data_IF_965675035531
#
_entry.id   IF_965675035531
#
_cell.length_a   1.000
_cell.length_b   1.000
_cell.length_c   1.000
_cell.angle_alpha   90.00
_cell.angle_beta   90.00
_cell.angle_gamma   90.00
#
_symmetry.space_group_name_H-M   'P 1'
#
loop_
_entity.id
_entity.type
_entity.pdbx_description
1 polymer ?
#
# COMPACT_ATOMS: atom_id res chain seq x y z
N UNK A 1 -41.87 -0.53 2.57
CA UNK A 1 -40.96 -1.63 2.86
C UNK A 1 -39.86 -1.61 3.58
N UNK A 2 -39.80 -2.09 4.99
CA UNK A 2 -38.46 -1.36 5.78
C UNK A 2 -37.34 -2.38 5.07
N UNK A 3 -36.08 -1.15 4.38
CA UNK A 3 -34.92 -2.10 4.01
C UNK A 3 -34.90 -3.33 4.68
N UNK A 4 -34.37 -4.38 3.90
CA UNK A 4 -34.17 -5.65 4.66
C UNK A 4 -32.59 -5.34 5.50
N UNK A 5 -32.31 -5.27 6.46
CA UNK A 5 -30.85 -5.25 7.13
C UNK A 5 -30.15 -6.48 7.18
N UNK A 6 -29.31 -6.84 6.77
CA UNK A 6 -28.18 -7.57 6.24
C UNK A 6 -27.45 -7.79 7.61
N UNK A 7 -26.68 -8.85 7.81
CA UNK A 7 -25.22 -9.09 8.54
C UNK A 7 -24.16 -9.18 8.16
N UNK A 8 -22.92 -9.51 8.26
CA UNK A 8 -22.14 -10.18 7.78
C UNK A 8 -21.01 -10.18 8.87
N UNK A 9 -20.14 -11.04 9.05
CA UNK A 9 -19.00 -11.92 9.67
C UNK A 9 -17.67 -11.38 8.71
N UNK A 10 -17.08 -10.11 9.89
CA UNK A 10 -15.20 -9.94 9.01
C UNK A 10 -14.36 -9.60 10.39
N UNK A 11 -13.15 -10.46 10.00
CA UNK A 11 -12.26 -10.67 11.16
C UNK A 11 -11.09 -10.14 10.35
N UNK A 12 -10.59 -9.32 11.16
CA UNK A 12 -9.34 -8.25 10.78
C UNK A 12 -8.38 -9.68 11.75
N UNK A 13 -7.53 -10.46 10.82
CA UNK A 13 -6.39 -11.40 11.25
C UNK A 13 -5.66 -11.10 11.88
N UNK A 14 -4.27 -11.61 12.23
CA UNK A 14 -3.40 -11.70 13.31
C UNK A 14 -2.34 -10.39 13.19
N UNK A 15 -2.08 -10.46 11.87
CA UNK A 15 -1.10 -8.99 11.32
C UNK A 15 -1.64 -8.43 11.44
N UNK A 16 -3.02 -7.77 10.98
CA UNK A 16 -3.72 -6.67 10.76
C UNK A 16 -4.02 -6.13 12.53
N UNK A 17 -4.29 -6.88 13.29
CA UNK A 17 -4.08 -6.44 15.03
C UNK A 17 -2.73 -6.09 15.36
N UNK A 18 -1.54 -7.09 15.07
CA UNK A 18 -0.48 -6.99 15.39
C UNK A 18 -0.11 -5.46 15.03
N UNK A 19 -0.38 -4.84 13.66
CA UNK A 19 0.08 -3.73 12.90
C UNK A 19 -0.93 -2.47 13.54
N UNK A 20 -1.86 -2.91 14.35
CA UNK A 20 -2.39 -1.82 14.91
C UNK A 20 -3.51 -1.47 13.70
N UNK A 21 -3.96 -1.71 12.90
CA UNK A 21 -4.66 -1.46 11.89
C UNK A 21 -6.18 -1.51 12.20
N UNK A 22 -6.82 -2.02 13.32
CA UNK A 22 -8.32 -2.11 13.91
C UNK A 22 -9.07 -0.97 13.93
N UNK A 23 -8.10 -0.05 13.78
CA UNK A 23 -8.94 1.83 14.00
C UNK A 23 -9.45 1.65 12.70
N UNK A 24 -8.18 1.99 11.46
CA UNK A 24 -8.14 2.17 10.33
C UNK A 24 -9.63 1.49 10.03
N UNK A 25 -9.29 0.02 9.96
CA UNK A 25 -10.51 -0.70 9.56
C UNK A 25 -12.14 -0.42 9.65
N UNK A 26 -11.94 -0.31 11.11
CA UNK A 26 -12.97 -0.15 11.85
C UNK A 26 -13.94 1.34 10.97
N UNK A 27 -12.95 1.95 11.05
CA UNK A 27 -13.23 3.61 10.79
C UNK A 27 -13.84 3.76 9.36
N UNK A 28 -13.38 2.42 8.55
CA UNK A 28 -13.99 2.74 7.18
C UNK A 28 -14.92 1.80 6.63
N UNK A 29 -15.72 1.35 7.88
CA UNK A 29 -17.01 0.55 7.88
C UNK A 29 -17.68 1.31 8.34
N UNK A 30 -17.63 1.96 9.21
CA UNK A 30 -18.26 2.93 9.90
C UNK A 30 -18.57 4.38 8.98
N UNK A 31 -17.85 4.65 8.63
CA UNK A 31 -18.05 6.26 7.53
C UNK A 31 -18.59 5.47 6.42
N UNK A 32 -18.85 4.00 5.72
CA UNK A 32 -19.69 3.67 4.70
C UNK A 32 -21.05 3.86 5.24
N UNK A 33 -21.04 4.08 6.33
CA UNK A 33 -22.73 4.30 7.49
C UNK A 33 -23.17 2.64 8.03
N UNK A 34 -22.12 1.92 8.24
CA UNK A 34 -22.41 0.45 8.34
C UNK A 34 -22.37 0.00 10.13
N UNK A 35 -23.51 -0.39 10.55
CA UNK A 35 -23.59 -0.52 12.08
C UNK A 35 -22.70 -1.60 12.73
N UNK A 36 -21.40 -1.22 13.59
CA UNK A 36 -20.85 -2.47 14.19
C UNK A 36 -21.93 -3.16 15.39
N UNK A 37 -22.48 -4.44 15.28
CA UNK A 37 -23.56 -4.91 16.33
C UNK A 37 -22.89 -5.96 16.92
N UNK A 38 -21.60 -6.78 16.90
CA UNK A 38 -20.64 -7.37 18.08
C UNK A 38 -19.53 -7.22 17.49
N UNK A 39 -18.37 -7.10 18.55
CA UNK A 39 -17.14 -7.39 18.49
C UNK A 39 -16.16 -7.83 19.75
N UNK A 40 -15.80 -9.05 18.93
CA UNK A 40 -14.64 -9.97 20.15
C UNK A 40 -13.21 -9.86 19.70
N UNK A 41 -12.40 -9.17 20.88
CA UNK A 41 -11.14 -9.44 20.49
C UNK A 41 -10.74 -10.98 21.47
N UNK A 42 -9.81 -11.15 20.98
CA UNK A 42 -9.85 -12.86 21.22
C UNK A 42 -8.33 -13.65 20.67
N UNK A 43 -7.73 -14.44 21.35
CA UNK A 43 -6.72 -15.49 20.53
C UNK A 43 -7.68 -16.86 20.34
N UNK A 44 -8.11 -17.28 19.30
CA UNK A 44 -8.78 -17.80 19.01
C UNK A 44 -8.13 -19.45 18.77
N UNK A 45 -8.63 -20.76 19.64
CA UNK A 45 -8.12 -22.19 19.55
C UNK A 45 -8.34 -22.34 18.44
N UNK A 46 -7.12 -23.95 18.10
CA UNK A 46 -7.16 -24.32 16.39
C UNK A 46 -8.58 -25.08 16.54
N UNK A 47 -9.39 -25.20 17.17
CA UNK A 47 -10.43 -26.32 17.59
C UNK A 47 -11.58 -25.21 16.98
N UNK A 48 -12.01 -24.03 17.86
CA UNK A 48 -12.84 -22.73 17.04
C UNK A 48 -12.49 -22.48 15.50
N UNK A 49 -11.16 -22.40 14.78
CA UNK A 49 -10.66 -22.05 13.90
C UNK A 49 -11.02 -23.36 13.05
N UNK A 50 -10.82 -24.70 13.15
CA UNK A 50 -11.01 -25.53 12.39
C UNK A 50 -12.54 -26.14 12.47
N UNK A 51 -13.37 -25.39 13.35
CA UNK A 51 -15.05 -25.30 12.88
C UNK A 51 -15.13 -24.47 12.20
N UNK A 52 -14.53 -22.95 12.65
CA UNK A 52 -15.00 -21.60 11.79
C UNK A 52 -14.54 -21.90 10.21
N UNK A 53 -13.55 -22.91 9.70
CA UNK A 53 -13.07 -22.75 8.51
C UNK A 53 -13.41 -24.54 8.22
N UNK A 54 -14.34 -25.08 8.50
CA UNK A 54 -14.43 -26.72 8.26
C UNK A 54 -14.74 -27.09 6.59
N UNK A 55 -15.19 -25.67 6.24
CA UNK A 55 -15.64 -25.94 4.52
C UNK A 55 -14.32 -25.98 3.78
N UNK A 56 -13.19 -25.61 4.22
CA UNK A 56 -11.88 -25.44 3.79
C UNK A 56 -11.08 -26.85 3.90
N UNK A 57 -11.26 -27.94 4.54
CA UNK A 57 -10.65 -28.52 5.17
C UNK A 57 -10.05 -29.45 4.07
N UNK A 58 -10.31 -29.96 3.05
CA UNK A 58 -9.77 -30.70 1.77
C UNK A 58 -8.96 -30.08 1.20
N UNK A 59 -8.83 -28.35 1.32
CA UNK A 59 -7.85 -27.45 0.88
C UNK A 59 -6.46 -27.95 1.15
N UNK A 60 -5.39 -27.84 0.33
CA UNK A 60 -4.04 -27.95 0.76
C UNK A 60 -3.37 -26.74 1.52
N UNK A 61 -3.86 -25.61 1.57
CA UNK A 61 -3.97 -24.61 2.83
C UNK A 61 -4.38 -24.22 3.84
N UNK A 62 -5.34 -25.39 4.38
CA UNK A 62 -5.87 -25.44 5.64
C UNK A 62 -5.14 -25.40 6.52
N UNK A 63 -4.10 -26.47 6.81
CA UNK A 63 -3.52 -26.41 8.09
C UNK A 63 -2.83 -24.89 8.36
N UNK A 64 -2.11 -24.72 7.23
CA UNK A 64 -1.66 -23.39 7.49
C UNK A 64 -2.27 -22.30 7.76
N UNK A 65 -3.17 -21.82 7.23
CA UNK A 65 -4.67 -21.23 7.75
C UNK A 65 -5.14 -21.36 8.59
N UNK A 66 -5.09 -22.62 9.41
CA UNK A 66 -5.56 -22.50 10.80
C UNK A 66 -4.30 -22.32 11.74
N UNK A 67 -3.36 -22.19 11.70
CA UNK A 67 -2.09 -22.34 12.47
C UNK A 67 -1.65 -20.50 12.39
N UNK A 68 -1.98 -19.75 10.59
CA UNK A 68 -1.67 -18.68 11.00
C UNK A 68 -2.85 -17.81 11.43
N UNK A 69 -3.94 -18.07 11.81
CA UNK A 69 -4.88 -17.62 12.60
C UNK A 69 -5.06 -18.15 13.80
N UNK A 70 -4.26 -18.82 14.46
CA UNK A 70 -4.12 -18.97 15.50
C UNK A 70 -2.55 -18.45 16.21
N UNK A 71 -2.10 -17.59 15.72
CA UNK A 71 -0.51 -17.29 15.55
C UNK A 71 -0.89 -15.94 16.81
N UNK A 72 -1.63 -15.51 16.33
CA UNK A 72 -1.92 -14.29 17.33
C UNK A 72 -3.82 -13.66 17.35
N UNK A 73 -3.56 -12.56 18.23
CA UNK A 73 -4.90 -12.11 18.75
C UNK A 73 -5.67 -11.86 16.90
N UNK A 74 -7.10 -12.22 16.88
CA UNK A 74 -8.07 -11.82 15.71
C UNK A 74 -9.28 -10.82 16.29
N UNK A 75 -9.32 -9.99 15.70
CA UNK A 75 -10.58 -9.10 16.09
C UNK A 75 -11.65 -9.76 15.01
N UNK A 76 -13.11 -10.19 15.96
CA UNK A 76 -14.10 -10.76 15.38
C UNK A 76 -15.23 -9.65 15.43
N UNK A 77 -15.70 -9.32 13.92
CA UNK A 77 -16.96 -8.20 13.99
C UNK A 77 -18.32 -8.70 13.38
N UNK A 78 -19.16 -8.47 13.93
CA UNK A 78 -20.10 -8.42 13.13
C UNK A 78 -20.82 -6.68 13.11
N UNK A 79 -21.09 -7.20 11.11
CA UNK A 79 -21.47 -5.56 10.95
C UNK A 79 -22.74 -5.60 10.33
N UNK A 80 -23.45 -4.91 10.65
CA UNK A 80 -25.44 -4.69 10.24
C UNK A 80 -25.36 -3.10 9.16
N UNK A 81 -26.13 -3.80 7.90
CA UNK A 81 -26.47 -2.58 6.83
C UNK A 81 -27.02 -3.09 5.93
N UNK A 82 -27.65 -2.25 4.87
CA UNK A 82 -27.93 -2.38 3.72
C UNK A 82 -26.84 -2.50 2.69
N UNK A 83 -26.76 -4.38 2.26
CA UNK A 83 -26.43 -4.54 1.53
C UNK A 83 -24.64 -4.84 1.83
N UNK A 84 -24.93 -5.09 2.82
CA UNK A 84 -23.22 -4.80 3.73
C UNK A 84 -22.29 -6.53 3.62
N UNK A 85 -23.14 -7.19 3.07
CA UNK A 85 -22.16 -8.41 2.52
C UNK A 85 -21.50 -8.29 1.09
N UNK A 86 -22.26 -7.89 0.35
CA UNK A 86 -21.66 -7.44 -0.96
C UNK A 86 -21.01 -6.16 -1.12
N UNK A 87 -21.13 -5.26 -0.12
CA UNK A 87 -20.33 -3.86 0.12
C UNK A 87 -19.20 -4.22 0.36
N UNK A 88 -19.02 -4.86 1.89
CA UNK A 88 -17.66 -5.47 2.44
C UNK A 88 -17.19 -6.21 2.12
N UNK A 89 -17.42 -7.37 1.11
CA UNK A 89 -16.55 -8.17 -0.07
C UNK A 89 -15.76 -6.88 -1.06
N UNK A 90 -16.51 -5.58 -1.57
CA UNK A 90 -16.32 -4.53 -2.61
C UNK A 90 -14.86 -3.69 -1.87
N UNK A 91 -15.11 -3.33 -0.58
CA UNK A 91 -14.28 -3.16 0.51
C UNK A 91 -12.84 -3.43 0.86
N UNK A 92 -13.36 -4.98 1.38
CA UNK A 92 -11.97 -5.69 1.50
C UNK A 92 -11.09 -5.78 0.39
N UNK A 93 -11.27 -5.31 -0.53
CA UNK A 93 -10.66 -6.05 -1.93
C UNK A 93 -9.93 -7.36 -2.42
N UNK A 94 -9.43 -7.41 -3.62
CA UNK A 94 -9.40 -8.75 -3.97
C UNK A 94 -8.07 -9.84 -3.02
N UNK A 95 -8.28 -10.43 -2.95
CA UNK A 95 -7.45 -11.59 -2.52
C UNK A 95 -5.99 -11.43 -2.24
N UNK A 96 -5.23 -11.46 -3.83
CA UNK A 96 -4.14 -11.29 -4.02
C UNK A 96 -4.35 -9.43 -3.89
N UNK A 97 -3.34 -8.70 -2.69
CA UNK A 97 -2.96 -7.35 -2.74
C UNK A 97 -2.70 -5.98 -3.67
N UNK A 98 -2.20 -7.19 -4.48
CA UNK A 98 -1.17 -6.60 -6.09
C UNK A 98 -2.04 -6.09 -7.01
N UNK A 99 -3.57 -7.24 -7.06
CA UNK A 99 -4.20 -6.68 -8.23
C UNK A 99 -5.87 -6.02 -7.21
N UNK A 100 -5.67 -6.05 -5.91
CA UNK A 100 -6.34 -5.05 -5.13
C UNK A 100 -6.57 -3.63 -5.61
N UNK A 101 -7.74 -2.78 -5.65
CA UNK A 101 -8.23 -1.45 -6.44
C UNK A 101 -7.24 -0.99 -4.65
N UNK A 102 -6.84 0.55 -5.39
CA UNK A 102 -6.75 1.54 -4.18
C UNK A 102 -7.98 2.25 -3.57
N UNK A 103 -7.79 2.09 -2.52
CA UNK A 103 -8.98 2.31 -1.41
C UNK A 103 -9.36 1.24 -0.71
N UNK A 104 -9.02 0.42 -1.21
CA UNK A 104 -9.79 -1.46 -0.56
C UNK A 104 -8.81 -1.16 0.41
N UNK A 105 -8.83 -2.22 1.51
CA UNK A 105 -8.76 -2.64 2.81
C UNK A 105 -7.40 -3.38 2.35
N UNK A 106 -7.37 -4.34 1.65
CA UNK A 106 -6.19 -4.93 0.94
C UNK A 106 -5.15 -4.37 0.36
N UNK A 107 -5.88 -3.59 -0.50
CA UNK A 107 -5.18 -2.53 -1.31
C UNK A 107 -4.03 -0.83 -0.91
N UNK A 108 -4.84 -0.88 0.25
CA UNK A 108 -4.27 0.00 1.08
C UNK A 108 -3.47 -0.59 2.09
N UNK A 109 -3.65 -1.79 2.52
CA UNK A 109 -2.74 -1.82 4.02
C UNK A 109 -2.40 -3.76 3.90
N UNK A 110 -2.22 -4.17 2.88
CA UNK A 110 -1.35 -5.81 2.76
C UNK A 110 -0.60 -5.86 1.70
N UNK A 111 0.30 -6.26 1.28
CA UNK A 111 1.58 -6.49 0.15
C UNK A 111 1.61 -7.54 -0.39
N UNK A 112 1.26 -9.02 0.49
CA UNK A 112 1.54 -10.03 0.30
C UNK A 112 0.31 -11.10 0.39
N UNK A 113 -0.28 -12.01 -0.13
CA UNK A 113 -0.87 -13.09 0.42
C UNK A 113 -0.60 -14.50 0.36
N UNK A 114 -0.36 -15.11 1.10
CA UNK A 114 0.35 -16.41 1.32
C UNK A 114 2.28 -16.57 0.92
N UNK A 115 2.55 -17.74 0.71
CA UNK A 115 3.89 -17.77 0.50
C UNK A 115 4.05 -18.25 -0.77
N UNK A 116 4.17 -16.47 -1.70
CA UNK A 116 4.44 -16.54 -2.88
C UNK A 116 6.21 -16.27 -3.20
N UNK A 117 6.30 -16.94 -4.73
CA UNK A 117 7.95 -16.28 -4.94
C UNK A 117 8.21 -15.54 -4.79
N UNK A 118 7.85 -14.57 -4.12
CA UNK A 118 8.47 -13.02 -4.80
C UNK A 118 9.68 -12.40 -4.10
N UNK A 119 10.53 -11.74 -4.42
CA UNK A 119 11.37 -11.45 -3.63
C UNK A 119 11.12 -10.60 -2.57
N UNK A 120 11.30 -10.71 -1.28
CA UNK A 120 11.11 -9.93 -0.16
C UNK A 120 11.83 -8.15 -0.26
N UNK A 121 13.21 -8.41 -0.99
CA UNK A 121 13.81 -7.72 -1.00
C UNK A 121 14.17 -7.06 -2.44
N UNK A 122 13.19 -6.77 -3.10
CA UNK A 122 12.80 -5.90 -3.93
C UNK A 122 13.00 -4.63 -3.93
N UNK A 123 13.61 -3.61 -4.25
CA UNK A 123 13.63 -2.45 -4.27
C UNK A 123 13.15 -0.88 -5.46
N UNK A 124 12.09 0.03 -4.86
CA UNK A 124 12.09 0.85 -5.60
C UNK A 124 12.17 2.26 -5.49
N UNK A 125 12.46 3.03 -6.87
CA UNK A 125 12.73 4.47 -6.16
C UNK A 125 11.54 5.55 -6.39
N UNK A 126 11.14 6.39 -5.60
CA UNK A 126 9.84 6.92 -5.26
C UNK A 126 10.69 8.79 -4.72
N UNK A 127 9.58 9.31 -5.68
CA UNK A 127 10.38 10.95 -5.20
C UNK A 127 9.02 11.76 -5.05
N UNK A 128 8.94 12.83 -3.97
CA UNK A 128 7.87 13.67 -3.66
C UNK A 128 8.32 14.79 -4.58
N UNK A 129 8.17 15.19 -5.44
CA UNK A 129 8.23 16.41 -6.66
C UNK A 129 8.08 17.49 -5.49
N UNK A 130 8.37 18.41 -6.33
CA UNK A 130 8.70 20.20 -5.60
C UNK A 130 6.98 20.93 -5.10
N UNK A 131 6.10 20.04 -5.82
CA UNK A 131 4.91 20.24 -5.57
C UNK A 131 4.09 19.95 -4.21
N UNK A 132 4.85 18.68 -4.42
CA UNK A 132 4.00 17.68 -2.97
C UNK A 132 4.98 18.20 -1.27
N UNK A 133 6.07 18.70 -1.91
CA UNK A 133 6.57 19.19 -0.78
C UNK A 133 6.59 20.69 -0.44
N UNK A 134 5.94 21.69 -1.53
CA UNK A 134 5.26 22.72 -1.57
C UNK A 134 4.04 23.12 -0.94
N UNK A 135 3.50 21.55 -0.89
CA UNK A 135 1.74 21.26 -0.34
C UNK A 135 1.77 20.56 1.27
N UNK A 136 3.14 20.48 1.31
CA UNK A 136 2.90 19.79 3.07
C UNK A 136 2.61 18.44 2.76
N UNK A 137 2.68 17.39 1.62
CA UNK A 137 2.03 16.19 1.51
C UNK A 137 3.25 15.61 2.06
N UNK A 138 4.24 15.60 2.31
CA UNK A 138 5.80 14.82 2.12
C UNK A 138 4.84 13.55 3.40
N UNK A 139 4.32 13.95 4.27
CA UNK A 139 4.29 12.77 5.66
C UNK A 139 2.63 12.18 5.02
N UNK A 140 1.89 12.02 4.17
CA UNK A 140 0.32 11.68 3.63
C UNK A 140 1.24 10.75 3.09
N UNK A 141 2.05 11.20 2.28
CA UNK A 141 2.71 10.26 0.94
C UNK A 141 3.38 9.00 1.50
N UNK A 142 4.51 9.27 2.47
CA UNK A 142 5.31 8.36 3.24
C UNK A 142 4.28 7.48 4.24
N UNK A 143 3.32 8.11 4.93
CA UNK A 143 2.87 7.28 6.01
C UNK A 143 1.26 6.46 4.99
N UNK A 144 1.72 6.70 3.88
CA UNK A 144 0.63 5.51 2.87
C UNK A 144 1.91 4.18 2.46
N UNK A 145 2.94 4.79 2.16
CA UNK A 145 3.94 3.23 1.96
C UNK A 145 4.09 2.48 3.80
N UNK A 146 4.36 3.44 4.86
CA UNK A 146 4.50 2.63 6.03
C UNK A 146 3.14 1.78 6.16
N UNK A 147 1.92 2.25 6.19
CA UNK A 147 0.70 1.90 6.35
C UNK A 147 0.71 0.24 5.71
N UNK A 148 0.86 0.44 4.30
CA UNK A 148 1.04 -0.32 3.41
C UNK A 148 1.91 -1.66 4.00
N UNK A 149 3.24 -1.43 4.22
CA UNK A 149 4.14 -1.83 4.96
C UNK A 149 5.11 -2.42 4.27
N UNK A 150 5.62 -1.63 3.60
CA UNK A 150 7.11 -1.28 2.98
C UNK A 150 8.01 -0.86 4.05
N UNK A 151 9.32 -1.19 3.62
CA UNK A 151 10.12 -0.76 3.87
C UNK A 151 10.86 0.02 3.80
N UNK A 152 11.02 1.36 4.42
CA UNK A 152 12.02 2.53 3.84
C UNK A 152 13.45 2.07 4.25
N UNK A 153 14.56 1.69 3.02
CA UNK A 153 15.66 1.53 3.44
C UNK A 153 16.39 2.95 3.32
N UNK A 154 15.85 4.08 2.63
CA UNK A 154 16.89 5.25 1.99
C UNK A 154 16.12 6.40 1.80
N UNK A 155 16.34 7.71 2.64
CA UNK A 155 15.36 8.64 2.32
C UNK A 155 15.85 10.31 2.38
N UNK A 156 16.16 11.31 1.69
CA UNK A 156 17.14 12.27 1.84
C UNK A 156 16.32 13.45 1.07
N UNK A 157 16.10 14.92 1.68
CA UNK A 157 15.41 16.22 1.34
C UNK A 157 16.97 16.51 0.63
N UNK A 158 16.26 17.45 -0.67
CA UNK A 158 17.84 18.01 -1.47
C UNK A 158 17.15 18.72 -2.70
N UNK A 159 17.87 19.66 -2.75
CA UNK A 159 18.05 20.50 -4.28
C UNK A 159 18.49 19.58 -5.75
N UNK A 160 17.70 18.96 -6.32
CA UNK A 160 18.31 18.31 -7.51
C UNK A 160 19.04 19.34 -8.40
N UNK A 161 20.52 18.97 -8.66
CA UNK A 161 20.74 19.70 -9.82
C UNK A 161 20.02 19.19 -10.95
N UNK A 162 20.39 20.27 -12.20
CA UNK A 162 19.68 20.06 -13.35
C UNK A 162 20.77 19.14 -13.99
N UNK A 163 21.84 18.63 -14.15
CA UNK A 163 22.62 17.61 -14.39
C UNK A 163 22.25 16.44 -13.89
N UNK A 164 21.84 15.83 -12.70
CA UNK A 164 20.92 14.45 -12.10
C UNK A 164 19.70 14.71 -12.56
N UNK A 165 18.96 15.75 -13.14
CA UNK A 165 17.55 15.64 -13.75
C UNK A 165 17.64 15.36 -14.91
N UNK A 166 18.95 15.78 -15.85
CA UNK A 166 19.01 15.41 -17.08
C UNK A 166 19.28 13.84 -17.31
N UNK A 167 20.16 13.43 -16.39
CA UNK A 167 20.25 12.19 -16.53
C UNK A 167 19.38 11.16 -16.31
N UNK A 168 18.82 11.81 -15.12
CA UNK A 168 17.41 10.86 -14.59
C UNK A 168 16.49 10.80 -16.01
N UNK A 169 16.08 11.58 -16.22
CA UNK A 169 15.25 11.65 -17.65
C UNK A 169 15.95 11.84 -18.56
N UNK A 170 17.12 10.78 -19.26
CA UNK A 170 17.64 10.63 -20.16
C UNK A 170 16.35 10.35 -21.47
N UNK A 171 15.92 9.35 -20.70
CA UNK A 171 15.18 8.65 -22.21
C UNK A 171 14.34 9.31 -22.44
N UNK A 172 13.81 10.71 -22.07
CA UNK A 172 12.58 11.73 -22.48
C UNK A 172 13.58 13.04 -23.05
N UNK A 173 14.83 12.79 -23.74
CA UNK A 173 15.51 14.16 -23.28
C UNK A 173 14.85 14.82 -24.82
N UNK A 174 14.49 13.75 -26.38
CA UNK A 174 14.04 14.52 -27.45
C UNK A 174 11.93 14.37 -27.36
N UNK A 175 11.50 15.16 -25.86
CA UNK A 175 10.36 15.07 -25.82
C UNK A 175 10.53 16.45 -26.06
N UNK A 176 9.06 17.18 -26.37
CA UNK A 176 9.08 18.74 -26.18
C UNK A 176 9.04 19.07 -24.92
N UNK A 177 8.53 18.24 -23.97
CA UNK A 177 8.48 18.88 -22.12
C UNK A 177 10.19 18.36 -21.40
N UNK A 178 10.56 17.76 -22.15
CA UNK A 178 12.17 17.46 -21.55
C UNK A 178 12.49 18.45 -20.63
N UNK A 179 12.80 20.08 -21.54
CA UNK A 179 13.55 21.61 -20.79
C UNK A 179 12.86 21.84 -20.10
N UNK A 180 11.37 21.61 -20.12
CA UNK A 180 10.12 21.95 -18.99
C UNK A 180 10.43 21.41 -17.84
N UNK A 181 10.58 19.99 -18.17
CA UNK A 181 10.26 18.94 -16.61
C UNK A 181 11.40 18.91 -16.11
N UNK A 182 12.35 19.16 -16.68
CA UNK A 182 14.15 19.42 -15.66
C UNK A 182 13.92 20.78 -14.86
N UNK A 183 13.73 21.78 -15.65
CA UNK A 183 13.62 23.43 -15.02
C UNK A 183 12.29 22.85 -13.81
N UNK A 184 11.41 22.29 -14.12
CA UNK A 184 10.08 22.08 -12.97
C UNK A 184 10.76 21.59 -11.41
N UNK A 185 11.03 20.26 -12.17
CA UNK A 185 12.38 19.43 -10.85
C UNK A 185 13.44 19.92 -10.08
N UNK A 186 14.26 20.96 -11.00
CA UNK A 186 15.14 21.84 -10.06
C UNK A 186 14.19 23.07 -9.37
N UNK A 187 13.37 23.35 -9.62
CA UNK A 187 12.94 24.39 -9.45
C UNK A 187 12.36 24.64 -7.72
N UNK A 188 12.56 23.88 -7.42
CA UNK A 188 12.16 23.55 -5.52
C UNK A 188 12.66 21.92 -5.00
N UNK A 189 12.77 22.04 -3.81
CA UNK A 189 13.31 20.80 -3.65
C UNK A 189 12.52 19.58 -3.53
N UNK A 190 13.20 18.04 -3.52
CA UNK A 190 12.32 17.24 -3.67
C UNK A 190 12.71 15.91 -2.07
N UNK A 191 11.89 15.32 -1.90
CA UNK A 191 12.14 13.98 -1.04
C UNK A 191 12.14 12.64 -1.84
N UNK A 192 13.97 12.28 -2.14
CA UNK A 192 13.57 11.17 -2.35
C UNK A 192 13.79 9.66 -1.78
N UNK A 193 13.48 8.58 -2.01
CA UNK A 193 13.08 8.07 -0.94
C UNK A 193 13.21 6.24 -1.72
N UNK A 194 13.76 5.18 -1.21
CA UNK A 194 13.94 3.93 -1.51
C UNK A 194 13.04 2.65 -0.77
N UNK A 195 12.12 2.51 -1.10
CA UNK A 195 11.21 0.87 -0.26
C UNK A 195 11.32 0.02 -0.92
N UNK A 196 11.67 -0.59 0.34
CA UNK A 196 11.78 -2.13 -0.25
C UNK A 196 10.46 -3.28 0.22
N UNK A 197 10.43 -3.99 -0.50
CA UNK A 197 9.47 -5.08 -0.16
C UNK A 197 8.68 -6.06 -0.98
N UNK A 198 7.90 -7.24 -1.26
CA UNK A 198 7.42 -7.96 -2.42
C UNK A 198 6.85 -7.16 -3.12
N UNK A 199 7.05 -6.95 -4.65
CA UNK A 199 6.50 -6.30 -5.63
C UNK A 199 6.17 -4.56 -5.85
N UNK A 200 7.23 -4.53 -4.92
CA UNK A 200 7.34 -2.72 -4.09
C UNK A 200 6.99 -2.11 -5.50
N UNK A 201 7.94 -2.29 -7.03
CA UNK A 201 7.41 -2.05 -7.87
C UNK A 201 6.48 -1.58 -8.55
N UNK A 202 5.37 -2.67 -8.80
CA UNK A 202 4.26 -3.01 -9.44
C UNK A 202 3.44 -2.04 -8.29
N UNK A 203 3.38 -2.49 -6.91
CA UNK A 203 2.47 -2.16 -5.94
C UNK A 203 2.55 -0.50 -5.92
N UNK A 204 3.84 -0.13 -5.56
CA UNK A 204 4.17 1.23 -5.55
C UNK A 204 3.47 2.14 -6.34
N UNK A 205 3.77 1.49 -7.89
CA UNK A 205 2.72 2.68 -9.16
C UNK A 205 0.85 2.50 -8.74
N UNK A 206 0.66 1.19 -8.07
CA UNK A 206 -0.80 1.23 -7.83
C UNK A 206 -1.08 2.37 -7.04
N UNK A 207 -0.31 2.03 -6.39
CA UNK A 207 -0.37 3.02 -5.30
C UNK A 207 -0.50 4.25 -5.25
N UNK A 208 0.41 5.27 -6.62
CA UNK A 208 0.55 5.99 -6.68
C UNK A 208 -0.74 6.61 -7.85
N UNK A 209 -0.63 5.85 -8.64
CA UNK A 209 -1.99 5.62 -9.89
C UNK A 209 -1.65 6.40 -10.79
N UNK A 210 -2.51 6.38 -11.88
CA UNK A 210 -2.07 6.92 -13.45
C UNK A 210 -1.19 7.68 -13.19
N UNK A 211 -0.63 8.57 -14.77
CA UNK A 211 0.58 9.43 -14.87
C UNK A 211 -0.54 10.62 -14.80
N UNK A 212 -1.41 10.62 -15.68
CA UNK A 212 -1.88 11.76 -15.30
C UNK A 212 -3.55 11.80 -14.22
N UNK A 213 -3.12 12.77 -13.42
CA UNK A 213 -4.57 12.59 -12.25
C UNK A 213 -5.86 12.36 -12.60
N UNK A 214 -6.36 13.02 -13.69
CA UNK A 214 -7.28 13.08 -14.22
C UNK A 214 -7.78 11.27 -14.58
N UNK A 215 -7.09 10.39 -15.21
CA UNK A 215 -7.02 8.80 -15.19
C UNK A 215 -7.00 8.53 -13.95
N UNK A 216 -6.21 8.66 -12.68
CA UNK A 216 -5.95 7.82 -11.28
C UNK A 216 -7.23 7.61 -10.70
N UNK A 217 -7.29 6.56 -10.29
CA UNK A 217 -8.59 6.16 -9.39
C UNK A 217 -8.58 6.86 -8.08
N UNK A 218 -9.81 7.29 -7.29
CA UNK A 218 -9.78 7.51 -5.63
C UNK A 218 -9.17 6.48 -5.12
N UNK A 219 -8.45 6.95 -4.39
CA UNK A 219 -7.93 6.10 -3.15
C UNK A 219 -6.43 6.14 -3.69
N UNK A 220 -6.23 6.56 -4.98
CA UNK A 220 -4.25 6.27 -5.10
C UNK A 220 -4.10 7.89 -4.88
N UNK A 221 -2.37 7.76 -5.11
CA UNK A 221 -2.09 9.17 -3.81
C UNK A 221 -2.43 10.46 -5.29
N UNK A 222 -2.16 10.54 -6.22
CA UNK A 222 -2.59 10.97 -7.73
C UNK A 222 -3.79 11.37 -8.01
N UNK A 223 -4.96 10.33 -7.75
CA UNK A 223 -6.33 10.13 -7.85
C UNK A 223 -7.07 11.45 -6.65
N UNK A 224 -6.25 11.60 -5.60
CA UNK A 224 -6.51 12.38 -4.17
C UNK A 224 -5.89 13.40 -4.34
N UNK A 225 -4.82 13.52 -4.64
CA UNK A 225 -4.07 14.63 -3.71
C UNK A 225 -3.80 15.93 -5.52
N UNK A 226 -3.83 15.15 -6.39
CA UNK A 226 -3.70 15.79 -7.99
C UNK A 226 -4.43 16.15 -8.89
N UNK A 227 -4.37 17.12 -9.90
CA UNK A 227 -5.54 17.29 -10.42
C UNK A 227 -5.18 17.71 -12.47
N UNK A 228 -3.47 18.00 -12.13
CA UNK A 228 -2.78 18.48 -13.62
C UNK A 228 -1.71 17.10 -13.50
N UNK A 229 -1.65 17.10 -14.85
CA UNK A 229 -0.42 16.40 -14.93
C UNK A 229 0.73 16.92 -14.53
N UNK A 230 1.03 17.81 -15.34
CA UNK A 230 1.80 18.69 -15.24
C UNK A 230 2.69 18.80 -13.75
N UNK A 231 1.64 19.03 -12.58
CA UNK A 231 1.75 19.28 -11.01
C UNK A 231 1.23 17.64 -10.56
N UNK A 232 1.97 16.79 -11.05
CA UNK A 232 1.26 14.81 -10.43
C UNK A 232 2.43 14.62 -8.93
N UNK A 233 2.53 15.33 -8.18
CA UNK A 233 3.52 15.16 -6.98
C UNK A 233 3.98 14.52 -6.59
N UNK A 234 4.85 13.18 -7.43
CA UNK A 234 5.42 12.37 -7.08
C UNK A 234 5.77 11.29 -8.29
N UNK A 235 7.14 10.87 -8.37
CA UNK A 235 7.57 10.04 -9.09
C UNK A 235 7.61 8.65 -8.36
N UNK A 236 7.70 7.20 -9.15
CA UNK A 236 8.06 5.85 -9.08
C UNK A 236 8.43 5.17 -10.07
N UNK A 237 9.27 4.07 -10.03
CA UNK A 237 10.16 3.55 -11.16
C UNK A 237 8.99 2.45 -11.60
N UNK A 238 8.86 2.39 -13.03
CA UNK A 238 7.96 1.71 -13.78
C UNK A 238 8.35 0.21 -14.01
N UNK A 239 10.06 -0.28 -14.21
CA UNK A 239 10.14 -1.15 -14.01
C UNK A 239 11.41 -2.01 -12.48
N UNK A 240 11.38 -3.17 -12.38
CA UNK A 240 12.71 -3.54 -11.60
C UNK A 240 13.83 -2.93 -12.27
N UNK A 241 14.14 -2.90 -13.73
CA UNK A 241 15.23 -2.88 -14.19
C UNK A 241 15.37 -0.93 -14.11
N UNK A 242 14.70 -0.10 -14.08
CA UNK A 242 14.43 1.45 -14.31
C UNK A 242 14.45 1.68 -12.80
N UNK A 243 14.09 0.89 -11.90
CA UNK A 243 14.44 1.14 -10.17
C UNK A 243 15.57 1.14 -10.11
N UNK A 244 16.52 -0.13 -10.70
CA UNK A 244 17.88 -0.25 -9.91
C UNK A 244 18.71 0.91 -10.92
N UNK A 245 18.73 1.34 -12.08
CA UNK A 245 18.96 2.31 -12.49
C UNK A 245 18.90 3.67 -11.73
N UNK A 246 17.59 4.05 -11.22
CA UNK A 246 17.08 5.23 -10.36
C UNK A 246 17.87 5.55 -9.23
N UNK A 247 17.83 3.94 -8.04
CA UNK A 247 18.18 4.17 -6.98
C UNK A 247 19.64 3.99 -7.50
N UNK A 248 20.52 3.30 -8.02
CA UNK A 248 21.89 3.89 -8.12
C UNK A 248 22.59 4.96 -8.82
N UNK A 249 21.74 6.00 -9.49
CA UNK A 249 21.95 7.60 -10.06
C UNK A 249 21.57 8.00 -8.49
N UNK A 250 20.39 7.80 -7.88
CA UNK A 250 19.88 8.57 -6.96
C UNK A 250 20.76 8.63 -5.21
N UNK A 251 21.38 7.64 -5.04
CA UNK A 251 21.74 7.13 -3.36
C UNK A 251 23.13 6.27 -4.42
N UNK A 252 24.01 6.17 -2.86
CA UNK A 252 25.24 5.73 -2.95
C UNK A 252 24.73 4.47 -1.77
N UNK A 253 25.69 3.27 -2.00
CA UNK A 253 25.32 2.45 -1.05
C UNK A 253 25.61 2.43 0.31
N UNK A 254 26.64 3.51 0.72
CA UNK A 254 26.72 3.72 2.24
C UNK A 254 25.04 4.82 2.56
N UNK A 255 24.22 5.48 1.45
CA UNK A 255 23.25 5.42 2.25
C UNK A 255 21.67 4.81 2.36
N UNK A 256 21.96 3.35 2.07
CA UNK A 256 21.17 2.60 2.17
C UNK A 256 20.96 1.84 3.38
N UNK A 257 20.40 1.93 4.38
CA UNK A 257 19.99 1.38 5.91
C UNK A 257 19.41 -0.49 5.56
N UNK A 258 20.05 -1.09 6.43
CA UNK A 258 19.90 -2.31 6.92
C UNK A 258 18.89 -2.53 8.29
N UNK A 259 17.82 -2.99 8.31
CA UNK A 259 17.13 -3.37 9.98
C UNK A 259 16.36 -4.26 9.65
N UNK A 260 16.00 -4.97 10.24
CA UNK A 260 14.96 -5.72 10.61
C UNK A 260 13.57 -4.85 11.33
N UNK A 261 12.87 -4.95 10.02
CA UNK A 261 11.07 -4.46 11.21
C UNK A 261 10.85 -5.54 11.99
N UNK A 262 10.31 -4.76 13.21
CA UNK A 262 9.43 -5.50 13.86
C UNK A 262 8.39 -6.20 13.55
N UNK A 263 7.66 -5.92 12.09
CA UNK A 263 6.37 -5.99 11.92
C UNK A 263 6.56 -7.27 10.94
N UNK A 264 7.66 -7.36 10.74
CA UNK A 264 7.77 -8.23 9.50
C UNK A 264 7.48 -9.69 9.11
N UNK A 265 7.14 -10.46 10.10
CA UNK A 265 6.28 -12.09 10.55
C UNK A 265 4.89 -11.93 10.24
N UNK A 266 4.47 -10.54 9.95
CA UNK A 266 3.25 -9.79 10.36
C UNK A 266 2.93 -9.78 9.06
N UNK A 267 3.95 -8.75 8.21
CA UNK A 267 3.39 -8.56 7.13
C UNK A 267 3.74 -9.93 5.85
N UNK A 268 4.92 -10.95 6.00
CA UNK A 268 5.25 -11.89 5.15
C UNK A 268 4.65 -12.87 6.12
N UNK A 269 4.46 -14.33 4.84
CA UNK A 269 4.42 -15.71 6.01
C UNK A 269 5.77 -16.31 5.67
#
# INVERSE_FOLDING_TARGET
MAAKTERTFIAIKPDGVQRGLMGEIIKRFEQKGFRLVAMKFLQASEDLLKEHYIDLKDRPFYPGLVKYMSSGPVLAMVWEGLNVVKTGRVMLGETNPADSKPGTIRGDLCIEVGSTMASKTERTFVAIKPDGVQRGLMGEIVKRFEQKGFRLVAMKFLQASEDLLKQHYIDLKDLPFYAGLVKYMSSGPVLAMVWEGANVVKTGRVMLGETNPADSKPGTIRGDLCIDIGRNLIHGSDSVASANKEINLWFKPEEMVSFKCCAHEYIYE
#
